data_IF_222324320060
#
_entry.id   IF_222324320060
#
_cell.length_a   1.000
_cell.length_b   1.000
_cell.length_c   1.000
_cell.angle_alpha   90.00
_cell.angle_beta   90.00
_cell.angle_gamma   90.00
#
_symmetry.space_group_name_H-M   'P 1'
#
loop_
_entity.id
_entity.type
_entity.pdbx_description
1 polymer ?
#
# COMPACT_ATOMS: atom_id res chain seq x y z
N UNK A 1 17.76 -0.91 11.87
CA UNK A 1 17.16 -1.58 12.89
C UNK A 1 15.37 -1.86 12.35
N UNK A 2 14.93 -3.13 12.51
CA UNK A 2 13.97 -3.49 12.46
C UNK A 2 12.83 -2.06 13.48
N UNK A 3 11.81 -1.91 13.17
CA UNK A 3 10.63 -0.86 14.06
C UNK A 3 9.73 -2.32 14.81
N UNK A 4 9.62 -2.96 13.63
CA UNK A 4 8.31 -4.13 14.20
C UNK A 4 8.24 -5.18 12.95
N UNK A 5 9.20 -6.62 13.80
CA UNK A 5 8.91 -7.52 12.81
C UNK A 5 8.16 -9.24 13.85
N UNK A 6 7.68 -9.99 12.92
CA UNK A 6 7.09 -11.37 14.02
C UNK A 6 7.78 -12.17 12.71
N UNK A 7 7.71 -13.09 13.67
CA UNK A 7 8.19 -14.57 12.58
C UNK A 7 6.40 -15.53 12.72
N UNK A 8 6.25 -15.86 11.44
CA UNK A 8 4.75 -16.38 10.88
C UNK A 8 5.30 -18.25 11.34
N UNK A 9 6.38 -18.51 11.89
CA UNK A 9 6.35 -19.24 11.39
C UNK A 9 6.06 -20.54 10.41
N UNK A 10 6.21 -19.72 9.56
CA UNK A 10 5.71 -21.18 8.25
C UNK A 10 7.14 -20.69 6.54
N UNK A 11 6.92 -21.81 5.81
CA UNK A 11 7.69 -21.47 4.93
C UNK A 11 6.46 -20.16 3.68
N UNK A 12 7.51 -19.67 3.08
CA UNK A 12 6.87 -19.10 1.69
C UNK A 12 6.45 -17.53 2.48
N UNK A 13 5.74 -16.59 1.45
CA UNK A 13 5.35 -15.58 1.88
C UNK A 13 4.29 -14.98 2.81
N UNK A 14 4.21 -14.21 3.68
CA UNK A 14 2.77 -13.84 4.06
C UNK A 14 1.77 -13.31 3.53
N UNK A 15 0.41 -13.61 3.62
CA UNK A 15 -1.03 -13.57 3.59
C UNK A 15 -1.11 -12.37 3.67
N UNK A 16 -1.85 -11.78 3.12
CA UNK A 16 -2.97 -10.31 2.84
C UNK A 16 -3.44 -10.18 3.99
N UNK A 17 -4.03 -11.62 4.86
CA UNK A 17 -4.78 -10.98 6.60
C UNK A 17 -3.57 -10.92 7.37
N UNK A 18 -2.23 -11.65 7.46
CA UNK A 18 -0.73 -11.58 7.95
C UNK A 18 -0.90 -10.21 7.99
N UNK A 19 -0.15 -9.67 7.28
CA UNK A 19 0.57 -8.49 6.96
C UNK A 19 -0.90 -7.38 7.50
N UNK A 20 -2.13 -7.54 7.81
CA UNK A 20 -3.07 -6.74 8.00
C UNK A 20 -3.07 -6.95 9.70
N UNK A 21 -2.80 -8.19 10.32
CA UNK A 21 -2.57 -8.43 11.14
C UNK A 21 -1.01 -7.98 12.45
N UNK A 22 -0.37 -8.02 11.31
CA UNK A 22 0.99 -7.29 11.91
C UNK A 22 0.91 -5.96 11.86
N UNK A 23 0.36 -5.25 10.96
CA UNK A 23 0.10 -3.80 10.94
C UNK A 23 -0.56 -3.57 12.25
N UNK A 24 -1.79 -4.05 12.27
CA UNK A 24 -2.60 -3.75 13.38
C UNK A 24 -1.83 -3.99 14.56
N UNK A 25 -0.94 -5.17 14.72
CA UNK A 25 -0.33 -4.97 15.86
C UNK A 25 0.66 -3.92 16.30
N UNK A 26 1.65 -3.78 15.19
CA UNK A 26 2.18 -2.76 15.18
C UNK A 26 1.57 -1.17 15.68
N UNK A 27 0.58 -1.08 14.98
CA UNK A 27 -0.16 0.25 15.39
C UNK A 27 -0.83 0.35 16.62
N UNK A 28 -0.95 -0.49 17.40
CA UNK A 28 -1.40 -0.36 19.13
C UNK A 28 0.17 -0.03 19.50
N UNK A 29 1.04 -0.20 19.17
CA UNK A 29 2.45 0.00 20.37
C UNK A 29 2.85 1.15 19.97
N UNK A 30 2.61 2.20 18.59
CA UNK A 30 3.10 3.08 17.99
C UNK A 30 2.11 4.09 17.53
N UNK A 31 2.13 5.58 17.99
CA UNK A 31 1.14 6.63 17.21
C UNK A 31 1.35 6.59 15.69
N UNK A 32 1.35 6.06 15.08
CA UNK A 32 1.22 5.94 13.57
C UNK A 32 0.02 7.37 13.19
N UNK A 33 -0.30 7.67 13.95
CA UNK A 33 -1.55 8.91 12.98
C UNK A 33 -0.60 10.02 12.50
N UNK A 34 -0.95 10.93 11.10
CA UNK A 34 -0.09 11.40 10.47
C UNK A 34 1.46 11.06 9.89
N UNK A 35 1.42 9.47 9.86
CA UNK A 35 2.47 8.91 9.47
C UNK A 35 2.20 8.35 7.87
N UNK A 36 2.97 8.12 7.15
CA UNK A 36 2.64 7.59 5.65
C UNK A 36 3.30 6.14 5.43
N UNK A 37 2.47 5.06 5.01
CA UNK A 37 3.44 3.94 5.02
C UNK A 37 3.90 3.88 3.31
N UNK A 38 5.19 3.64 3.28
CA UNK A 38 5.89 3.22 2.01
C UNK A 38 5.73 2.27 2.11
N UNK A 39 4.79 1.28 0.53
CA UNK A 39 5.25 0.26 0.13
C UNK A 39 5.46 -0.39 -0.94
N UNK A 40 5.82 -1.58 -1.25
CA UNK A 40 5.77 -1.90 -2.99
C UNK A 40 4.85 -2.53 -3.57
N UNK A 41 4.78 -3.16 -4.95
CA UNK A 41 3.91 -3.84 -5.72
C UNK A 41 3.45 -4.69 -5.37
N UNK A 42 3.72 -5.69 -4.13
CA UNK A 42 3.25 -6.79 -3.89
C UNK A 42 2.00 -6.47 -2.11
N UNK A 43 2.12 -5.20 -2.20
CA UNK A 43 1.16 -5.01 -1.09
C UNK A 43 -0.19 -3.68 -1.53
N UNK A 44 -0.63 -4.92 -2.92
CA UNK A 44 -1.78 -4.16 -3.37
C UNK A 44 -2.98 -4.97 -3.39
N UNK A 45 -4.07 -3.95 -3.86
CA UNK A 45 -5.56 -4.53 -3.53
C UNK A 45 -7.00 -4.10 -2.96
N UNK A 46 -7.75 -4.19 -3.43
CA UNK A 46 -9.17 -3.65 -2.80
C UNK A 46 -9.25 -3.32 -1.49
N UNK A 47 -9.32 -4.54 -1.04
CA UNK A 47 -9.41 -4.59 0.62
C UNK A 47 -7.82 -3.89 1.68
N UNK A 48 -7.03 -4.47 0.79
CA UNK A 48 -5.82 -3.79 1.18
C UNK A 48 -5.92 -2.31 0.93
N UNK A 49 -6.07 -1.57 0.27
CA UNK A 49 -5.95 0.22 0.54
C UNK A 49 -7.20 0.56 1.31
N UNK A 50 -8.47 -0.31 0.71
CA UNK A 50 -9.28 0.01 2.32
C UNK A 50 -9.22 -0.16 3.84
N UNK A 51 -8.41 -1.48 3.85
CA UNK A 51 -7.90 -1.61 5.24
C UNK A 51 -7.12 -0.50 5.51
N UNK A 52 -5.80 0.22 4.92
CA UNK A 52 -5.07 1.16 5.29
C UNK A 52 -5.81 2.80 5.45
N UNK A 53 -6.79 2.69 4.54
CA UNK A 53 -7.69 4.18 4.69
C UNK A 53 -8.74 4.03 5.83
N UNK A 54 -9.41 2.88 6.36
CA UNK A 54 -10.61 2.46 7.72
C UNK A 54 -9.45 2.81 8.50
N UNK A 55 -7.74 2.55 8.69
CA UNK A 55 -7.16 2.66 9.95
C UNK A 55 -6.58 3.86 9.97
N UNK A 56 -6.77 4.74 9.24
CA UNK A 56 -6.61 6.28 9.50
C UNK A 56 -5.32 6.56 8.72
N UNK A 57 -4.42 5.67 8.47
CA UNK A 57 -3.09 5.34 7.61
C UNK A 57 -3.24 6.17 6.09
N UNK A 58 -2.37 7.25 6.07
CA UNK A 58 -1.92 7.64 4.39
C UNK A 58 -0.81 6.43 4.22
N UNK A 59 -0.87 6.60 2.79
CA UNK A 59 0.10 5.55 2.08
C UNK A 59 0.19 5.98 0.82
N UNK A 60 1.87 5.44 0.71
CA UNK A 60 1.99 5.54 -0.90
C UNK A 60 2.67 4.01 -1.56
N UNK A 61 2.00 3.43 -2.15
CA UNK A 61 2.33 2.41 -2.68
C UNK A 61 2.70 2.16 -4.00
N UNK A 62 3.48 1.94 -4.51
CA UNK A 62 4.37 1.52 -5.47
C UNK A 62 3.30 0.36 -6.75
N UNK A 63 2.71 1.02 -7.43
CA UNK A 63 1.74 -0.24 -8.36
C UNK A 63 2.87 -0.23 -9.56
N UNK A 64 2.68 -1.79 -9.95
CA UNK A 64 2.87 -2.00 -11.12
C UNK A 64 2.11 -1.70 -12.34
N UNK A 65 3.20 -1.28 -13.37
CA UNK A 65 2.64 -0.51 -14.92
C UNK A 65 1.41 -1.32 -15.45
N UNK A 66 0.12 -0.68 -15.90
CA UNK A 66 -1.00 -2.05 -16.27
C UNK A 66 -1.70 -2.54 -15.41
N UNK A 67 -1.82 -2.14 -13.92
CA UNK A 67 -3.21 -2.13 -13.10
C UNK A 67 -3.77 -1.53 -12.68
N UNK A 68 -5.03 -1.00 -12.28
CA UNK A 68 -5.87 0.00 -12.10
C UNK A 68 -6.12 1.26 -12.86
N UNK A 69 -5.98 0.67 -13.94
CA UNK A 69 -6.17 1.78 -15.37
C UNK A 69 -7.90 2.24 -15.09
N UNK A 70 -8.64 1.67 -14.87
CA UNK A 70 -10.37 2.08 -15.09
C UNK A 70 -10.47 2.85 -13.89
N UNK A 71 -10.08 2.39 -12.89
CA UNK A 71 -10.49 2.49 -11.13
C UNK A 71 -9.44 4.36 -10.86
N UNK A 72 -8.61 4.15 -11.46
CA UNK A 72 -7.47 5.63 -11.53
C UNK A 72 -8.20 6.51 -12.77
N UNK A 73 -8.51 5.98 -13.57
CA UNK A 73 -9.69 7.20 -15.06
C UNK A 73 -10.83 7.19 -14.47
N UNK A 74 -11.37 6.51 -13.61
CA UNK A 74 -12.46 6.95 -13.15
C UNK A 74 -12.89 8.27 -11.95
N UNK A 75 -11.22 8.35 -11.50
CA UNK A 75 -11.54 8.83 -10.04
C UNK A 75 -11.46 10.39 -10.18
N UNK A 76 -11.53 10.80 -11.59
CA UNK A 76 -11.71 12.49 -11.86
C UNK A 76 -10.39 13.14 -11.66
N UNK A 77 -9.08 12.54 -11.32
CA UNK A 77 -8.02 13.31 -11.71
C UNK A 77 -7.33 12.93 -13.03
N UNK A 78 -6.04 13.32 -12.72
CA UNK A 78 -5.08 12.67 -14.18
C UNK A 78 -5.84 11.25 -14.48
N UNK A 79 -5.79 11.06 -15.71
CA UNK A 79 -6.08 9.73 -16.25
C UNK A 79 -4.69 8.83 -16.12
N UNK A 80 -4.57 7.82 -16.08
CA UNK A 80 -3.49 6.44 -16.33
C UNK A 80 -2.63 7.43 -17.39
N UNK A 81 -2.79 7.55 -18.47
CA UNK A 81 -1.92 7.60 -19.58
C UNK A 81 -1.20 9.16 -19.08
N UNK A 82 -2.03 10.56 -19.24
CA UNK A 82 -1.80 11.57 -18.45
C UNK A 82 -0.26 11.00 -17.61
N UNK A 83 -0.72 10.29 -16.28
CA UNK A 83 0.12 9.94 -15.23
C UNK A 83 1.24 9.70 -15.64
N UNK A 84 1.26 8.41 -16.72
CA UNK A 84 2.61 7.68 -17.91
C UNK A 84 3.49 8.85 -17.85
N UNK A 85 2.90 9.76 -19.32
CA UNK A 85 3.70 10.64 -19.73
C UNK A 85 4.41 11.71 -18.80
N UNK A 86 3.59 12.12 -17.81
CA UNK A 86 4.23 12.94 -16.48
C UNK A 86 5.23 12.40 -16.12
N UNK A 87 5.28 11.05 -16.02
CA UNK A 87 6.58 10.09 -15.44
C UNK A 87 7.55 10.15 -16.24
N UNK A 88 7.14 10.25 -17.72
CA UNK A 88 8.44 9.59 -18.75
C UNK A 88 8.95 11.12 -18.71
N UNK A 89 8.41 12.16 -18.50
CA UNK A 89 9.10 13.82 -18.84
C UNK A 89 9.90 13.87 -17.91
N UNK A 90 9.58 13.22 -16.59
CA UNK A 90 10.81 13.82 -15.10
C UNK A 90 11.66 12.03 -15.27
N UNK A 91 11.92 11.26 -16.15
CA UNK A 91 13.11 10.48 -16.35
C UNK A 91 14.03 11.44 -17.05
#
# INVERSE_FOLDING_TARGET
IPVWWEDLCKAGHSSQEERMGMLRRAMKQYQMAGMVLLADREYVGEEWFKYLSDSGLYFVIRLKEGIYHREVDAGGGRTWQQLKELAARKA
#
